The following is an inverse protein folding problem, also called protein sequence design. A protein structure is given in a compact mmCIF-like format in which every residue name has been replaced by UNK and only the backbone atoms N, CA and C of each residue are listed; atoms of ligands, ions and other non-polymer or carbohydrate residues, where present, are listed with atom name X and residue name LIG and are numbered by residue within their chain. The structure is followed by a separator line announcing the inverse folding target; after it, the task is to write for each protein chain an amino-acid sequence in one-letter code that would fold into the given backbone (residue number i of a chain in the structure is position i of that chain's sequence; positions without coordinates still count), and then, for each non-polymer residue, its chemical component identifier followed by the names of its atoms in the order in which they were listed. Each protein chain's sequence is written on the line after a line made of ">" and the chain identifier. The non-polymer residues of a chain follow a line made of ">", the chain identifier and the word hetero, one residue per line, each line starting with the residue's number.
data_IF_757730604234
#
_entry.id   IF_757730604234
#
_cell.length_a   1.000
_cell.length_b   1.000
_cell.length_c   1.000
_cell.angle_alpha   90.00
_cell.angle_beta   90.00
_cell.angle_gamma   90.00
#
_symmetry.space_group_name_H-M   'P 1'
#
loop_
_entity.id
_entity.type
_entity.pdbx_description
1 polymer ?
#
# COMPACT_ATOMS: atom_id res chain seq x y z
N UNK A 1 26.68 2.50 -3.45
CA UNK A 1 26.13 2.73 -4.44
C UNK A 1 26.55 3.51 -5.95
N UNK A 2 26.67 3.32 -6.27
CA UNK A 2 27.44 4.28 -7.97
C UNK A 2 25.83 4.92 -8.30
N UNK A 3 25.66 6.33 -8.29
CA UNK A 3 24.45 6.98 -8.53
C UNK A 3 24.56 6.91 -10.59
N UNK A 4 24.45 5.89 -10.93
CA UNK A 4 24.36 5.62 -12.40
C UNK A 4 22.92 6.71 -12.79
N UNK A 5 23.36 7.00 -13.88
CA UNK A 5 22.10 7.78 -14.44
C UNK A 5 20.73 7.02 -14.75
N UNK A 6 19.62 7.27 -14.13
CA UNK A 6 18.54 6.71 -14.40
C UNK A 6 18.65 6.59 -16.19
N UNK A 7 18.15 5.59 -16.45
CA UNK A 7 17.50 5.62 -17.73
C UNK A 7 16.08 5.58 -17.90
N UNK A 8 15.40 6.32 -19.17
CA UNK A 8 14.38 6.68 -19.25
C UNK A 8 13.08 5.39 -19.00
N UNK A 9 13.50 3.99 -19.32
CA UNK A 9 12.77 3.27 -18.95
C UNK A 9 12.50 3.04 -16.67
N UNK A 10 13.83 3.38 -16.24
CA UNK A 10 13.50 3.28 -14.99
C UNK A 10 12.89 4.42 -14.30
N UNK A 11 12.66 5.99 -15.39
CA UNK A 11 11.55 6.93 -14.98
C UNK A 11 10.62 6.25 -15.14
N UNK A 12 10.13 5.67 -16.15
CA UNK A 12 8.78 5.19 -16.45
C UNK A 12 8.17 4.09 -15.10
N UNK A 13 9.12 3.19 -14.86
CA UNK A 13 8.93 2.22 -14.01
C UNK A 13 8.45 2.55 -12.93
N UNK A 14 9.26 3.33 -12.50
CA UNK A 14 8.89 4.42 -11.01
C UNK A 14 7.52 4.96 -11.07
N UNK A 15 7.28 5.75 -12.18
CA UNK A 15 6.18 6.41 -12.01
C UNK A 15 4.77 5.09 -11.88
N UNK A 16 5.02 3.99 -12.40
CA UNK A 16 3.95 3.26 -13.52
C UNK A 16 4.27 2.51 -11.61
N UNK A 17 4.67 2.16 -10.71
CA UNK A 17 4.60 1.46 -9.62
C UNK A 17 4.57 2.63 -8.51
N UNK A 18 4.91 3.38 -8.47
CA UNK A 18 4.48 5.35 -7.33
C UNK A 18 3.21 5.06 -7.70
N UNK A 19 2.40 5.43 -8.83
CA UNK A 19 0.74 5.30 -9.20
C UNK A 19 -0.31 4.10 -8.51
N UNK A 20 0.73 3.14 -8.99
CA UNK A 20 -0.09 1.85 -8.43
C UNK A 20 -0.18 1.64 -6.78
N UNK A 21 1.05 2.14 -6.06
CA UNK A 21 1.20 2.73 -4.59
C UNK A 21 -0.04 3.53 -4.00
N UNK A 22 0.06 4.98 -4.98
CA UNK A 22 -1.14 6.21 -4.31
C UNK A 22 -2.68 5.79 -4.91
N UNK A 23 -2.36 4.24 -5.81
CA UNK A 23 -4.30 3.96 -6.48
C UNK A 23 -4.60 3.19 -5.21
N UNK A 24 -3.77 2.42 -4.72
CA UNK A 24 -3.82 1.43 -3.30
C UNK A 24 -4.11 2.45 -2.21
N UNK A 25 -3.84 2.89 -1.65
CA UNK A 25 -3.94 3.70 -0.68
C UNK A 25 -5.20 4.86 -0.78
N UNK A 26 -5.45 5.30 -2.09
CA UNK A 26 -6.64 5.84 -2.73
C UNK A 26 -7.82 4.95 -2.17
N UNK A 27 -8.05 3.96 -2.78
CA UNK A 27 -8.69 3.08 -2.65
C UNK A 27 -9.47 2.58 -1.03
N UNK A 28 -7.82 2.12 -0.68
CA UNK A 28 -8.29 1.81 0.90
C UNK A 28 -8.64 3.17 1.68
N UNK A 29 -8.48 3.86 1.49
CA UNK A 29 -9.00 5.53 1.96
C UNK A 29 -10.36 5.30 2.04
N UNK A 30 -11.17 5.10 0.64
CA UNK A 30 -12.39 5.41 0.15
C UNK A 30 -13.14 4.66 0.53
N UNK A 31 -12.86 3.16 1.19
CA UNK A 31 -13.45 2.49 1.16
C UNK A 31 -13.68 0.92 -0.16
N UNK A 32 -12.82 1.47 -1.59
CA UNK A 32 -13.21 0.74 -2.58
C UNK A 32 -12.46 -0.48 -2.18
N UNK A 33 -12.53 -1.41 -1.43
CA UNK A 33 -11.90 -2.59 -1.61
C UNK A 33 -11.95 -3.72 -2.99
N UNK A 34 -13.10 -3.69 -3.56
CA UNK A 34 -12.95 -3.98 -5.34
C UNK A 34 -11.58 -3.63 -5.85
N UNK A 35 -11.70 -2.44 -6.09
CA UNK A 35 -10.77 -1.29 -6.64
C UNK A 35 -9.07 -1.86 -6.36
N UNK A 36 -9.36 -1.77 -4.86
CA UNK A 36 -7.98 -1.72 -4.22
C UNK A 36 -7.18 -3.38 -4.29
N UNK A 37 -8.01 -4.26 -4.22
CA UNK A 37 -7.67 -5.64 -4.57
C UNK A 37 -7.26 -5.68 -5.92
N UNK A 38 -8.16 -4.97 -6.87
CA UNK A 38 -7.57 -5.29 -8.18
C UNK A 38 -6.12 -4.76 -9.24
N UNK A 39 -5.73 -4.24 -7.67
CA UNK A 39 -4.18 -3.26 -7.85
C UNK A 39 -2.87 -4.75 -7.99
N UNK A 40 -3.69 -6.02 -6.92
CA UNK A 40 -2.97 -6.93 -7.12
C UNK A 40 -3.16 -8.03 -7.97
N UNK A 41 -2.08 -8.72 -8.11
CA UNK A 41 -2.09 -10.21 -8.76
C UNK A 41 -2.85 -11.26 -7.96
N UNK A 42 -4.04 -12.03 -8.80
CA UNK A 42 -4.74 -12.89 -8.43
C UNK A 42 -4.35 -13.57 -6.84
N UNK A 43 -3.18 -14.34 -7.26
CA UNK A 43 -2.71 -15.18 -6.12
C UNK A 43 -1.45 -14.59 -5.06
N UNK A 44 -1.66 -12.96 -5.28
CA UNK A 44 -0.68 -12.28 -4.27
C UNK A 44 -0.86 -12.41 -2.98
N UNK A 45 0.42 -12.68 -2.35
CA UNK A 45 0.25 -11.99 -0.80
C UNK A 45 0.41 -10.79 -0.63
N UNK A 46 -0.98 -10.41 0.76
CA UNK A 46 -0.89 -8.93 1.37
C UNK A 46 -0.89 -9.67 2.68
N UNK A 47 0.77 -8.94 3.34
CA UNK A 47 0.67 -8.98 4.79
C UNK A 47 0.51 -7.48 5.66
N UNK A 48 -0.34 -7.56 6.04
CA UNK A 48 -1.14 -6.15 7.15
C UNK A 48 -0.84 -6.57 8.26
N UNK A 49 0.74 -6.20 8.45
CA UNK A 49 1.40 -6.08 9.79
C UNK A 49 1.34 -7.33 10.67
N UNK A 50 1.18 -8.81 10.03
CA UNK A 50 1.20 -9.81 10.80
C UNK A 50 -0.34 -10.38 10.48
N UNK A 51 -1.60 -9.94 9.63
CA UNK A 51 -2.48 -10.75 9.39
C UNK A 51 -2.20 -10.66 7.80
N UNK A 52 -1.91 -12.24 7.37
CA UNK A 52 -1.35 -12.43 5.87
C UNK A 52 -3.07 -12.79 5.53
N UNK A 53 -3.16 -12.46 4.06
CA UNK A 53 -3.94 -12.70 3.06
C UNK A 53 -3.38 -13.52 1.79
N UNK A 54 -3.72 -14.56 1.40
CA UNK A 54 -3.09 -15.18 0.36
C UNK A 54 -4.48 -15.03 -0.71
N UNK A 55 -4.23 -14.05 -2.03
CA UNK A 55 -5.15 -14.01 -3.15
C UNK A 55 -6.26 -13.11 -2.90
N UNK A 56 -7.42 -13.05 -4.06
CA UNK A 56 -7.87 -11.98 -3.96
C UNK A 56 -9.02 -12.22 -2.84
N UNK A 57 -9.77 -13.32 -2.76
CA UNK A 57 -10.67 -13.73 -2.03
C UNK A 57 -10.52 -13.59 -0.35
N UNK A 58 -9.53 -14.12 0.36
CA UNK A 58 -9.02 -13.41 1.34
C UNK A 58 -9.10 -11.97 1.50
N UNK A 59 -8.51 -11.09 1.34
CA UNK A 59 -8.43 -10.23 0.82
C UNK A 59 -9.37 -9.39 0.86
N UNK A 60 -10.37 -10.03 -0.01
CA UNK A 60 -11.76 -9.56 0.33
C UNK A 60 -12.84 -9.42 1.55
N UNK A 61 -12.26 -10.81 1.87
CA UNK A 61 -12.98 -11.53 3.18
C UNK A 61 -12.26 -10.10 4.74
N UNK A 62 -10.61 -10.29 4.63
CA UNK A 62 -10.59 -9.54 5.36
C UNK A 62 -10.26 -7.95 5.65
N UNK A 63 -11.04 -7.70 4.29
CA UNK A 63 -11.69 -6.40 4.17
C UNK A 63 -12.84 -6.05 4.67
N UNK A 64 -13.68 -6.63 4.38
CA UNK A 64 -15.28 -7.27 4.95
C UNK A 64 -15.31 -7.24 7.03
N UNK A 65 -14.30 -8.09 7.34
CA UNK A 65 -14.26 -8.24 8.49
C UNK A 65 -13.92 -7.00 9.44
N UNK A 66 -12.77 -5.95 8.38
CA UNK A 66 -12.29 -4.83 9.21
C UNK A 66 -13.43 -4.10 9.95
N UNK A 67 -12.84 -3.10 11.20
CA UNK A 67 -13.70 -1.99 11.93
C UNK A 67 -13.73 -1.10 10.91
N UNK A 68 -15.05 -0.15 10.97
CA UNK A 68 -15.25 1.06 9.55
C UNK A 68 -14.40 1.99 10.47
N UNK A 69 -13.74 2.68 10.12
CA UNK A 69 -12.86 3.92 10.33
C UNK A 69 -12.23 4.86 9.14
N UNK A 70 -12.16 5.85 9.97
CA UNK A 70 -11.71 6.74 8.79
C UNK A 70 -10.45 6.59 8.38
N UNK A 71 -9.71 6.01 7.62
CA UNK A 71 -8.16 6.27 7.25
C UNK A 71 -7.26 7.29 6.04
N UNK A 72 -6.29 7.59 6.45
CA UNK A 72 -5.34 7.98 5.57
C UNK A 72 -3.88 7.64 5.66
N UNK A 73 -3.58 7.45 4.34
CA UNK A 73 -2.21 7.22 4.25
C UNK A 73 -1.37 8.70 3.36
N UNK A 74 -0.45 9.12 4.03
CA UNK A 74 0.70 9.46 3.33
C UNK A 74 1.66 8.75 2.85
N UNK A 75 2.02 8.49 1.40
CA UNK A 75 3.00 7.83 0.88
C UNK A 75 4.23 8.66 0.40
N UNK A 76 4.90 8.10 0.85
CA UNK A 76 6.45 8.65 0.62
C UNK A 76 7.64 8.02 0.64
N UNK A 77 8.82 8.39 0.18
CA UNK A 77 10.38 7.41 0.13
C UNK A 77 10.04 6.66 -0.62
N UNK A 78 9.53 6.63 -1.65
CA UNK A 78 9.32 5.64 -2.79
C UNK A 78 10.49 5.43 -3.18
N UNK A 79 11.17 4.06 -3.17
CA UNK A 79 12.66 3.17 -3.70
C UNK A 79 12.81 1.82 -4.41
N UNK A 80 13.16 1.98 -5.45
CA UNK A 80 13.50 1.12 -6.53
C UNK A 80 14.57 0.18 -6.31
N UNK A 81 14.17 -0.73 -5.36
CA UNK A 81 15.42 -2.15 -4.94
C UNK A 81 15.91 -2.76 -5.88
N UNK A 82 15.12 -3.00 -7.06
CA UNK A 82 15.54 -4.38 -7.74
C UNK A 82 14.32 -3.82 -9.20
N UNK A 83 14.73 -4.25 -10.17
CA UNK A 83 14.11 -4.26 -11.44
C UNK A 83 14.40 -4.99 -12.55
N UNK A 84 13.85 -5.67 -13.49
CA UNK A 84 13.44 -7.15 -14.52
C UNK A 84 12.73 -6.61 -15.34
N UNK A 85 12.42 -7.04 -16.55
CA UNK A 85 11.75 -7.13 -17.41
C UNK A 85 10.13 -7.21 -17.18
N UNK A 86 10.17 -8.23 -16.31
CA UNK A 86 8.93 -8.42 -15.88
C UNK A 86 8.48 -8.22 -14.08
N UNK A 87 9.44 -8.10 -13.82
CA UNK A 87 9.54 -8.24 -11.89
C UNK A 87 10.11 -6.75 -11.47
N UNK A 88 9.75 -6.45 -10.27
CA UNK A 88 10.33 -5.55 -9.72
C UNK A 88 9.89 -5.48 -8.19
N UNK A 89 10.90 -4.71 -7.53
CA UNK A 89 10.95 -5.14 -5.97
C UNK A 89 11.58 -3.06 -4.95
N UNK A 90 10.36 -2.87 -4.53
CA UNK A 90 10.31 -1.61 -4.20
C UNK A 90 9.61 -1.32 -2.59
N UNK A 91 10.47 -0.42 -1.79
CA UNK A 91 9.98 -0.19 -0.60
C UNK A 91 9.03 1.22 -0.51
N UNK A 92 8.17 1.43 0.35
CA UNK A 92 7.60 2.30 0.40
C UNK A 92 7.52 2.71 1.63
N UNK A 93 7.70 4.39 1.76
CA UNK A 93 6.80 5.00 3.66
C UNK A 93 5.47 5.27 3.40
N UNK A 94 5.09 4.89 4.59
CA UNK A 94 3.30 5.07 4.95
C UNK A 94 3.54 5.31 6.30
N UNK A 95 2.65 7.06 6.09
CA UNK A 95 2.39 7.36 7.40
C UNK A 95 0.92 7.24 7.37
N UNK A 96 -0.03 6.52 8.71
CA UNK A 96 -1.06 6.21 8.66
C UNK A 96 -1.22 6.66 9.93
N UNK A 97 -2.89 7.22 9.35
CA UNK A 97 -3.84 7.82 10.67
C UNK A 97 -4.91 7.35 10.70
N UNK A 98 -5.47 6.94 11.74
CA UNK A 98 -7.12 6.38 11.77
C UNK A 98 -7.91 6.98 12.46
N UNK A 99 -9.17 7.79 12.64
CA UNK A 99 -9.92 7.82 13.15
C UNK A 99 -11.42 7.63 13.24
N UNK A 100 -12.49 8.17 14.02
CA UNK A 100 -13.73 7.97 13.61
C UNK A 100 -14.16 8.19 12.34
N UNK A 101 -15.39 7.24 11.97
CA UNK A 101 -16.57 7.46 10.78
C UNK A 101 -16.49 9.09 10.42
N UNK A 102 -16.33 9.07 9.51
CA UNK A 102 -16.22 10.47 9.08
C UNK A 102 -17.69 10.76 9.07
N UNK A 103 -18.57 12.34 9.02
CA UNK A 103 -20.24 12.13 9.24
C UNK A 103 -20.14 13.32 8.12
N UNK A 104 -20.77 13.02 6.60
CA UNK A 104 -21.41 13.05 5.55
C UNK A 104 -20.32 14.46 5.16
N UNK A 105 -18.74 14.33 4.80
CA UNK A 105 -17.70 15.20 4.59
C UNK A 105 -17.60 16.20 5.45
N UNK A 106 -17.38 16.40 6.51
CA UNK A 106 -17.09 17.00 7.83
C UNK A 106 -15.72 16.38 8.25
N UNK A 107 -14.61 17.15 8.26
CA UNK A 107 -13.31 16.77 8.88
C UNK A 107 -13.73 16.07 10.48
N UNK A 108 -12.78 14.88 10.59
CA UNK A 108 -12.46 13.96 11.50
C UNK A 108 -12.07 14.42 12.32
N UNK A 109 -12.30 15.02 13.40
CA UNK A 109 -11.94 14.70 15.09
C UNK A 109 -10.99 13.96 15.58
N UNK A 110 -9.57 13.40 15.07
CA UNK A 110 -9.01 12.56 15.91
C UNK A 110 -7.70 12.77 17.15
N UNK A 111 -6.98 11.89 17.58
CA UNK A 111 -6.19 12.11 18.21
C UNK A 111 -4.97 11.96 17.04
N UNK A 112 -4.11 12.64 17.59
CA UNK A 112 -3.14 12.98 16.84
C UNK A 112 -1.62 11.78 17.29
N UNK A 113 -1.43 11.29 18.45
CA UNK A 113 -0.98 10.34 18.80
C UNK A 113 -1.31 8.89 17.90
N UNK A 114 -2.07 8.83 17.24
CA UNK A 114 -2.54 7.64 16.73
C UNK A 114 -1.96 7.10 15.23
N UNK A 115 -1.09 8.02 14.60
CA UNK A 115 -0.16 8.34 13.83
C UNK A 115 1.16 6.63 13.68
N UNK A 116 1.15 6.22 12.71
CA UNK A 116 1.58 4.91 12.40
C UNK A 116 2.68 5.43 11.26
N UNK A 117 4.16 4.85 11.56
CA UNK A 117 4.57 4.89 10.24
C UNK A 117 5.37 3.40 10.40
N UNK A 118 4.86 2.90 8.74
CA UNK A 118 4.67 1.68 8.25
C UNK A 118 5.96 1.58 6.89
N UNK A 119 6.44 0.61 6.71
CA UNK A 119 6.93 0.68 5.29
C UNK A 119 6.35 -0.86 4.50
N UNK A 120 5.91 -0.62 3.43
CA UNK A 120 5.31 -1.33 2.36
C UNK A 120 6.81 -1.97 1.66
N UNK A 121 6.98 -3.27 1.90
CA UNK A 121 8.04 -4.07 1.23
C UNK A 121 7.43 -4.83 0.11
N UNK A 122 7.35 -4.37 -0.85
CA UNK A 122 6.91 -4.54 -2.31
C UNK A 122 7.26 -5.58 -3.54
N UNK A 123 6.70 -6.73 -3.85
CA UNK A 123 6.85 -7.17 -4.99
C UNK A 123 5.99 -7.12 -5.92
N UNK A 124 6.74 -6.53 -7.21
CA UNK A 124 5.85 -6.16 -8.54
C UNK A 124 5.70 -7.20 -9.63
N UNK A 125 4.96 -7.63 -10.01
CA UNK A 125 4.84 -8.43 -11.61
C UNK A 125 4.03 -7.84 -12.68
N UNK A 126 5.03 -7.45 -13.91
CA UNK A 126 4.33 -7.14 -14.94
C UNK A 126 3.50 -8.39 -15.60
N UNK A 127 1.96 -7.88 -15.71
CA UNK A 127 0.95 -8.72 -16.65
C UNK A 127 0.62 -7.86 -17.55
N UNK A 128 0.21 -8.82 -18.20
CA UNK A 128 -0.76 -8.38 -19.75
C UNK A 128 -1.88 -6.54 -19.52
N UNK A 129 -2.16 -6.80 -18.39
CA UNK A 129 -2.86 -5.77 -17.98
C UNK A 129 -2.02 -4.77 -17.46
N UNK A 130 -1.05 -4.66 -17.76
CA UNK A 130 0.56 -3.56 -16.68
C UNK A 130 0.97 -4.24 -15.45
N UNK A 131 2.01 -3.62 -14.68
CA UNK A 131 2.11 -4.04 -13.48
C UNK A 131 0.92 -4.37 -12.20
N UNK A 132 1.23 -5.28 -11.20
CA UNK A 132 0.65 -5.47 -10.34
C UNK A 132 1.46 -5.86 -9.38
N UNK A 133 0.78 -5.65 -8.06
CA UNK A 133 1.43 -6.21 -6.73
C UNK A 133 1.67 -7.41 -6.33
N UNK A 134 2.64 -8.10 -6.74
CA UNK A 134 2.44 -9.77 -6.35
C UNK A 134 2.85 -10.12 -4.89
N UNK A 135 3.23 -9.15 -4.31
CA UNK A 135 3.36 -9.12 -2.83
C UNK A 135 3.57 -7.66 -2.09
N UNK A 136 3.15 -7.80 -0.90
CA UNK A 136 3.01 -6.50 -0.15
C UNK A 136 3.13 -7.03 1.11
N UNK A 137 4.03 -6.78 2.06
CA UNK A 137 4.49 -7.03 3.31
C UNK A 137 4.78 -5.17 4.11
N UNK A 138 3.74 -5.12 5.26
CA UNK A 138 3.61 -3.92 5.36
C UNK A 138 4.24 -4.04 7.13
N UNK A 139 5.84 -3.53 7.43
CA UNK A 139 6.45 -3.53 8.53
C UNK A 139 6.36 -2.69 8.86
N UNK A 140 5.80 -2.29 10.57
CA UNK A 140 5.57 -1.04 11.20
C UNK A 140 6.80 -0.81 11.82
N UNK A 141 7.69 0.54 11.85
CA UNK A 141 8.43 1.23 12.36
C UNK A 141 8.23 1.71 13.10
N UNK A 142 7.14 2.97 13.16
CA UNK A 142 6.73 3.21 14.75
C UNK A 142 5.32 3.10 14.75
N UNK A 143 5.45 2.90 15.64
CA UNK A 143 3.88 2.61 16.54
C UNK A 143 3.39 3.44 17.99
N UNK A 144 2.00 4.23 17.80
CA UNK A 144 1.52 4.47 19.10
C UNK A 144 1.59 3.77 20.20
N UNK A 145 1.90 4.37 21.27
CA UNK A 145 2.12 3.51 22.39
C UNK A 145 0.69 2.32 22.98
N UNK A 146 -0.32 3.08 22.59
CA UNK A 146 -1.59 2.71 22.58
C UNK A 146 -2.04 2.71 21.21
N UNK A 147 -1.82 0.84 20.63
CA UNK A 147 -2.61 0.52 19.79
C UNK A 147 -3.98 -0.32 19.84
N UNK A 148 -5.06 0.40 19.17
CA UNK A 148 -6.23 0.20 19.59
C UNK A 148 -6.24 -0.84 18.04
#
# INVERSE_FOLDING_TARGET
>A
MTTDAMTPQDVTLHWELSRLNNAFVYFMDNGEFDSMIRLFTSDAVFDRAGIVHHGHEEMRQGMRDRPKVTTRHLLTNFYLTKADDDSAEAVVCAMVYHGPLANDGEPVVYATDNGRVIEFHDTYAKTPEGWRISSRIARPIFTPEVWP
#
